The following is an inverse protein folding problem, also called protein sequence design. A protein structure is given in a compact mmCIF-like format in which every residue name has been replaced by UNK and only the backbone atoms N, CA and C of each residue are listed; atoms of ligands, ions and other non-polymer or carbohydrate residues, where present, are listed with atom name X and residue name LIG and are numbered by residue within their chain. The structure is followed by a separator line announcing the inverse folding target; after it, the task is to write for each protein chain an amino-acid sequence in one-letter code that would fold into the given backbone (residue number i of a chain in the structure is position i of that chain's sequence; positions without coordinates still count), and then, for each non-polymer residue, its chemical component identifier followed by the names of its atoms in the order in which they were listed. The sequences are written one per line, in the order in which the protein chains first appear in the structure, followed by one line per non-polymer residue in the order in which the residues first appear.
data_IF_023200723249
#
_entry.id   IF_023200723249
#
_cell.length_a   1.000
_cell.length_b   1.000
_cell.length_c   1.000
_cell.angle_alpha   90.00
_cell.angle_beta   90.00
_cell.angle_gamma   90.00
#
_symmetry.space_group_name_H-M   'P 1'
#
loop_
_entity.id
_entity.type
_entity.pdbx_description
1 polymer ?
#
# COMPACT_ATOMS: atom_id res chain seq x y z
N UNK A 1 4.73 20.75 10.58
CA UNK A 1 4.55 19.45 11.52
C UNK A 1 3.76 18.91 10.06
N UNK A 2 4.20 17.36 10.40
CA UNK A 2 3.68 16.80 9.43
C UNK A 2 2.39 15.85 9.69
N UNK A 3 1.66 16.13 8.88
CA UNK A 3 0.25 15.33 9.13
C UNK A 3 -0.02 14.08 8.39
N UNK A 4 -0.57 13.07 8.73
CA UNK A 4 -0.67 11.90 8.38
C UNK A 4 -1.95 12.30 7.06
N UNK A 5 -1.75 11.30 6.34
CA UNK A 5 -2.29 11.61 5.24
C UNK A 5 -3.48 9.93 5.38
N UNK A 6 -3.64 9.38 5.99
CA UNK A 6 -4.31 8.38 6.33
C UNK A 6 -6.26 8.29 5.92
N UNK A 7 -6.21 7.86 4.55
CA UNK A 7 -7.41 7.72 4.29
C UNK A 7 -8.57 6.54 4.45
N UNK A 8 -9.62 6.46 4.75
CA UNK A 8 -10.66 5.45 5.07
C UNK A 8 -10.93 4.58 4.07
N UNK A 9 -11.46 3.45 3.63
CA UNK A 9 -11.75 2.82 2.78
C UNK A 9 -13.32 3.75 1.36
N UNK A 10 -13.52 4.06 2.31
CA UNK A 10 -14.93 5.02 1.76
C UNK A 10 -14.21 6.27 1.28
N UNK A 11 -13.63 6.73 2.20
CA UNK A 11 -12.83 7.98 1.47
C UNK A 11 -12.38 7.45 0.02
N UNK A 12 -12.06 6.63 0.21
CA UNK A 12 -10.96 6.38 -0.65
C UNK A 12 -11.91 5.62 -2.49
N UNK A 13 -13.02 5.35 -1.79
CA UNK A 13 -14.19 5.18 -2.76
C UNK A 13 -14.59 5.84 -3.95
N UNK A 14 -14.31 7.40 -2.88
CA UNK A 14 -15.25 8.25 -3.23
C UNK A 14 -13.85 9.00 -4.20
N UNK A 15 -12.86 8.76 -4.55
CA UNK A 15 -11.90 9.41 -5.51
C UNK A 15 -11.67 8.83 -6.87
N UNK A 16 -11.67 9.30 -7.43
CA UNK A 16 -11.41 9.61 -9.58
C UNK A 16 -10.30 8.83 -9.36
N UNK A 17 -10.30 7.96 -10.25
CA UNK A 17 -9.10 6.71 -10.68
C UNK A 17 -7.88 7.91 -10.75
N UNK A 18 -7.70 9.15 -11.27
CA UNK A 18 -6.54 9.72 -11.36
C UNK A 18 -6.10 10.77 -9.57
N UNK A 19 -7.68 10.56 -8.89
CA UNK A 19 -6.86 10.85 -7.49
C UNK A 19 -6.40 9.67 -6.49
N UNK A 20 -6.72 8.62 -7.09
CA UNK A 20 -6.78 7.48 -6.38
C UNK A 20 -5.01 6.90 -6.67
N UNK A 21 -4.52 7.53 -7.52
CA UNK A 21 -3.34 6.73 -8.32
C UNK A 21 -2.61 8.01 -7.50
N UNK A 22 -2.69 9.35 -7.55
CA UNK A 22 -2.12 10.27 -6.88
C UNK A 22 -1.72 9.76 -5.50
N UNK A 23 -3.27 9.51 -4.52
CA UNK A 23 -2.48 8.71 -3.39
C UNK A 23 -1.57 7.95 -3.15
N UNK A 24 -1.98 6.66 -4.18
CA UNK A 24 -0.62 5.57 -4.69
C UNK A 24 0.40 5.92 -4.16
N UNK A 25 1.06 7.05 -5.30
CA UNK A 25 2.37 7.89 -5.39
C UNK A 25 2.76 8.44 -4.12
N UNK A 26 1.61 9.01 -3.23
CA UNK A 26 1.84 9.42 -2.17
C UNK A 26 2.49 8.60 -1.67
N UNK A 27 1.78 7.33 -1.36
CA UNK A 27 2.13 6.45 -0.29
C UNK A 27 3.70 5.50 -0.24
N UNK A 28 4.04 5.69 -1.83
CA UNK A 28 5.03 5.34 -2.50
C UNK A 28 6.27 5.97 -2.29
N UNK A 29 6.36 7.09 -2.47
CA UNK A 29 7.33 7.87 -1.87
C UNK A 29 7.32 8.03 -0.35
N UNK A 30 6.13 8.15 0.99
CA UNK A 30 6.40 7.69 1.83
C UNK A 30 7.50 6.32 2.41
N UNK A 31 6.69 5.75 1.60
CA UNK A 31 7.51 4.26 1.61
C UNK A 31 8.92 4.26 1.53
N UNK A 32 9.42 5.35 0.07
CA UNK A 32 10.71 4.62 0.22
C UNK A 32 11.40 5.87 1.10
N UNK A 33 10.92 7.23 1.98
CA UNK A 33 11.12 7.68 2.72
C UNK A 33 12.06 6.75 4.06
N UNK A 34 11.49 5.58 4.00
CA UNK A 34 11.44 4.76 5.44
C UNK A 34 12.34 3.23 5.02
N UNK A 35 12.66 3.57 3.39
CA UNK A 35 13.56 2.19 3.43
C UNK A 35 12.94 1.30 2.68
N UNK A 36 11.51 1.90 2.36
CA UNK A 36 10.42 0.25 1.63
C UNK A 36 10.02 0.68 0.47
N UNK A 37 9.52 -0.17 -0.42
CA UNK A 37 9.33 -0.51 -1.48
C UNK A 37 7.62 -0.46 -1.74
N UNK A 38 6.85 -0.16 -1.50
CA UNK A 38 5.48 -0.70 -1.91
C UNK A 38 4.86 -1.09 -3.31
N UNK A 39 4.60 -2.42 -3.35
CA UNK A 39 4.57 -3.63 -4.27
C UNK A 39 3.05 -3.83 -4.05
N UNK A 40 2.24 -3.92 -5.92
CA UNK A 40 0.99 -3.79 -5.48
C UNK A 40 0.97 -5.23 -6.39
N UNK A 41 0.42 -6.14 -5.56
CA UNK A 41 -0.10 -7.69 -6.28
C UNK A 41 -0.96 -7.14 -8.38
N UNK A 42 -0.21 -8.05 -9.00
CA UNK A 42 -0.78 -7.78 -10.33
C UNK A 42 -0.88 -9.28 -10.93
N UNK A 43 -2.22 -9.92 -10.70
CA UNK A 43 -2.62 -10.70 -11.34
C UNK A 43 -3.12 -10.82 -12.86
N UNK A 44 -2.93 -11.66 -13.30
CA UNK A 44 -3.49 -11.59 -14.91
C UNK A 44 -4.91 -11.79 -14.41
N UNK A 45 -5.62 -12.56 -13.97
CA UNK A 45 -7.05 -12.92 -13.13
C UNK A 45 -7.47 -11.60 -12.24
N UNK A 46 -8.36 -10.86 -13.40
CA UNK A 46 -8.84 -9.87 -11.94
C UNK A 46 -9.65 -9.96 -10.91
N UNK A 47 -10.09 -11.51 -11.63
CA UNK A 47 -10.87 -12.17 -9.94
C UNK A 47 -9.78 -12.45 -8.96
N UNK A 48 -9.01 -12.22 -9.36
CA UNK A 48 -8.04 -13.14 -8.09
C UNK A 48 -7.99 -12.60 -6.50
N UNK A 49 -7.94 -13.59 -5.47
CA UNK A 49 -8.53 -12.61 -4.75
C UNK A 49 -7.53 -11.50 -3.89
N UNK A 50 -6.15 -12.06 -4.36
CA UNK A 50 -5.59 -10.75 -3.76
C UNK A 50 -4.91 -9.44 -5.01
N UNK A 51 -5.81 -9.47 -5.99
CA UNK A 51 -5.83 -8.55 -7.29
C UNK A 51 -6.24 -6.88 -6.80
N UNK A 52 -4.96 -6.07 -6.86
CA UNK A 52 -5.28 -4.58 -6.31
C UNK A 52 -4.29 -4.72 -5.22
N UNK A 53 -4.20 -5.43 -4.21
CA UNK A 53 -3.66 -5.46 -2.81
C UNK A 53 -2.59 -5.04 -3.12
N UNK A 54 -1.70 -4.87 -1.53
CA UNK A 54 -0.43 -4.28 -2.09
C UNK A 54 0.09 -4.99 -0.13
N UNK A 55 1.67 -4.93 -0.42
CA UNK A 55 2.33 -5.36 0.27
C UNK A 55 3.52 -4.27 0.62
N UNK A 56 4.32 -4.55 2.06
CA UNK A 56 5.77 -3.37 2.04
C UNK A 56 6.43 -4.08 2.60
N UNK A 57 7.79 -3.99 1.18
CA UNK A 57 9.22 -4.60 1.38
C UNK A 57 9.92 -3.90 1.85
N UNK A 58 11.36 -4.75 2.69
CA UNK A 58 12.44 -3.92 3.14
C UNK A 58 13.56 -3.53 1.60
N UNK A 59 13.55 -2.20 1.37
CA UNK A 59 14.64 -2.05 0.16
C UNK A 59 16.16 -3.05 -0.18
N UNK A 60 16.18 -3.33 1.32
CA UNK A 60 17.80 -3.70 1.71
C UNK A 60 17.99 -5.16 1.80
N UNK A 61 16.81 -6.16 2.27
CA UNK A 61 16.99 -7.29 2.20
C UNK A 61 16.21 -7.57 1.45
N UNK A 62 15.20 -7.19 0.41
CA UNK A 62 13.70 -7.75 -0.10
C UNK A 62 12.84 -8.52 0.54
N UNK A 63 13.07 -8.26 2.07
CA UNK A 63 11.60 -9.29 2.92
C UNK A 63 10.48 -8.08 3.02
N UNK A 64 9.46 -8.87 3.32
CA UNK A 64 8.08 -8.37 3.33
C UNK A 64 7.76 -8.27 4.63
N UNK A 65 8.03 -6.37 5.18
CA UNK A 65 7.94 -6.32 6.35
C UNK A 65 5.89 -6.19 6.89
N UNK A 66 5.33 -5.99 5.74
CA UNK A 66 3.71 -5.50 6.49
C UNK A 66 3.33 -6.88 5.11
N UNK A 67 2.37 -7.11 5.46
CA UNK A 67 1.39 -7.90 4.38
C UNK A 67 0.35 -8.49 5.33
N UNK A 68 -0.81 -8.47 4.63
CA UNK A 68 -2.31 -9.07 5.57
C UNK A 68 -1.72 -10.37 6.25
N UNK A 69 -1.37 -11.32 4.96
CA UNK A 69 -0.73 -12.56 5.01
C UNK A 69 0.68 -12.87 4.90
N UNK A 70 1.30 -13.27 5.90
CA UNK A 70 3.04 -13.46 5.71
C UNK A 70 3.12 -14.48 4.66
N UNK A 71 2.32 -15.04 4.33
CA UNK A 71 2.54 -16.52 3.81
C UNK A 71 2.38 -16.55 2.26
N UNK A 72 1.32 -16.06 2.25
CA UNK A 72 1.25 -15.57 0.72
C UNK A 72 1.69 -14.17 0.46
N UNK A 73 1.81 -13.16 1.65
CA UNK A 73 2.25 -11.66 0.92
C UNK A 73 1.19 -10.60 0.32
N UNK A 74 1.36 -9.69 0.11
CA UNK A 74 -0.43 -8.77 -0.22
C UNK A 74 -1.18 -8.99 0.91
N UNK A 75 -2.15 -8.51 0.34
CA UNK A 75 -3.59 -8.45 1.06
C UNK A 75 -3.87 -7.02 1.64
N UNK A 76 -2.93 -6.27 1.72
CA UNK A 76 -3.40 -4.73 2.43
C UNK A 76 -3.79 -3.85 1.60
N UNK A 77 -4.79 -3.11 1.59
CA UNK A 77 -5.19 -2.02 1.18
C UNK A 77 -4.33 -0.92 1.00
N UNK A 78 -4.83 0.22 0.58
CA UNK A 78 -4.06 1.78 0.70
C UNK A 78 -4.39 2.51 2.00
N UNK A 79 -5.48 1.91 2.74
CA UNK A 79 -5.82 2.63 4.06
C UNK A 79 -4.76 1.74 5.14
N UNK A 80 -4.81 0.90 4.41
CA UNK A 80 -3.91 -0.26 5.86
C UNK A 80 -2.34 0.07 5.43
N UNK A 81 -1.83 0.24 4.42
CA UNK A 81 -0.18 0.96 3.77
C UNK A 81 -0.24 2.07 4.56
N UNK A 82 -1.16 3.11 4.52
CA UNK A 82 -1.02 4.41 5.05
C UNK A 82 -1.01 4.28 6.58
N UNK A 83 -1.83 3.59 7.37
CA UNK A 83 -1.15 3.37 8.66
C UNK A 83 -0.17 2.94 9.18
N UNK A 84 0.39 2.04 8.33
CA UNK A 84 1.51 1.15 8.36
C UNK A 84 2.60 2.33 8.54
N UNK A 85 2.70 3.13 7.51
CA UNK A 85 3.39 3.80 7.26
C UNK A 85 3.54 4.92 8.43
N UNK A 86 2.47 5.79 8.95
CA UNK A 86 2.67 6.22 9.63
C UNK A 86 2.35 6.05 10.81
N UNK A 87 2.44 5.28 11.27
CA UNK A 87 2.57 4.91 12.94
C UNK A 87 3.80 3.85 13.56
N UNK A 88 4.53 4.36 12.46
CA UNK A 88 6.04 3.72 12.66
C UNK A 88 6.93 4.19 13.73
#
# INVERSE_FOLDING_TARGET
MYTADIRTAKQLEALTPGQLKGYEIKLRRAAARQGLTLQKHRSRDPYHLLYGTYQLVDCSTNDVVWAADHEQGYGLDLTEVARCLWTR
#
